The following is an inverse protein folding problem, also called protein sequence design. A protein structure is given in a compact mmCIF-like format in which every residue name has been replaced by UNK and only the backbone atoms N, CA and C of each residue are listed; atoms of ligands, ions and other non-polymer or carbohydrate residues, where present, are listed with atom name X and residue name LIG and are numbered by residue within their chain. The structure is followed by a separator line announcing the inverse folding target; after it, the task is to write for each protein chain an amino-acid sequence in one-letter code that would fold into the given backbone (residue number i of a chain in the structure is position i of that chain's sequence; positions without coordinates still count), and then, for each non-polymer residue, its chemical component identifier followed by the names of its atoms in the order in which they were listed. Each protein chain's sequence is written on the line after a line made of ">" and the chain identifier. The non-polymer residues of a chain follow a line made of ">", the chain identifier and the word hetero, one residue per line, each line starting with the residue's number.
data_IF_362344716993
#
_entry.id   IF_362344716993
#
_cell.length_a   1.000
_cell.length_b   1.000
_cell.length_c   1.000
_cell.angle_alpha   90.00
_cell.angle_beta   90.00
_cell.angle_gamma   90.00
#
_symmetry.space_group_name_H-M   'P 1'
#
loop_
_entity.id
_entity.type
_entity.pdbx_description
1 polymer ?
#
# COMPACT_ATOMS: atom_id res chain seq x y z
N UNK A 1 -2.47 -4.77 -26.48
CA UNK A 1 -1.25 -5.62 -26.03
C UNK A 1 -1.11 -6.20 -24.65
N UNK A 2 -2.10 -6.16 -24.09
CA UNK A 2 -2.16 -7.24 -22.65
C UNK A 2 -3.44 -8.34 -22.74
N UNK A 3 -4.02 -8.61 -23.94
CA UNK A 3 -4.81 -9.87 -23.79
C UNK A 3 -3.70 -10.53 -24.76
N UNK A 4 -4.58 -11.81 -24.55
CA UNK A 4 -3.99 -13.60 -24.66
C UNK A 4 -3.23 -13.41 -26.29
N UNK A 5 -3.44 -13.03 -26.93
CA UNK A 5 -2.81 -12.48 -28.29
C UNK A 5 -1.79 -11.65 -28.28
N UNK A 6 -1.90 -10.21 -27.42
CA UNK A 6 -1.02 -9.40 -27.72
C UNK A 6 0.49 -9.70 -26.67
N UNK A 7 1.24 -8.76 -26.93
CA UNK A 7 2.86 -8.80 -26.87
C UNK A 7 3.18 -8.94 -24.96
N UNK A 8 2.19 -9.09 -24.13
CA UNK A 8 2.57 -8.59 -22.69
C UNK A 8 0.95 -9.07 -22.10
N UNK A 9 0.04 -10.46 -22.34
CA UNK A 9 -0.64 -11.04 -21.70
C UNK A 9 -0.74 -11.12 -20.34
N UNK A 10 -1.18 -9.78 -19.57
CA UNK A 10 -1.61 -9.81 -17.97
C UNK A 10 -2.75 -10.30 -17.54
N UNK A 11 -3.95 -9.68 -18.53
CA UNK A 11 -5.37 -9.49 -17.81
C UNK A 11 -6.22 -10.77 -18.08
N UNK A 12 -5.37 -11.26 -19.32
CA UNK A 12 -6.58 -12.28 -20.38
C UNK A 12 -5.70 -13.57 -19.80
N UNK A 13 -6.59 -13.92 -18.92
CA UNK A 13 -5.86 -15.32 -18.58
C UNK A 13 -7.12 -15.89 -17.21
N UNK A 14 -7.34 -17.22 -16.66
CA UNK A 14 -7.98 -17.43 -15.44
C UNK A 14 -7.17 -17.10 -14.38
N UNK A 15 -7.50 -16.67 -13.44
CA UNK A 15 -7.08 -16.38 -12.01
C UNK A 15 -6.46 -17.54 -11.40
N UNK A 16 -5.03 -17.22 -11.30
CA UNK A 16 -4.37 -19.07 -10.36
C UNK A 16 -3.94 -18.20 -9.13
N UNK A 17 -4.76 -19.17 -7.96
CA UNK A 17 -4.80 -18.53 -7.13
C UNK A 17 -3.24 -19.21 -6.00
N UNK A 18 -2.50 -20.32 -6.81
CA UNK A 18 -1.62 -21.11 -6.36
C UNK A 18 -1.75 -22.60 -6.39
N UNK A 19 -0.69 -23.42 -6.54
CA UNK A 19 -0.78 -24.66 -6.43
C UNK A 19 -1.29 -25.17 -5.35
N UNK A 20 -2.81 -26.10 -5.79
CA UNK A 20 -3.17 -26.40 -4.12
C UNK A 20 -4.10 -25.44 -3.49
N UNK A 21 -4.87 -24.33 -4.20
CA UNK A 21 -5.26 -23.41 -3.30
C UNK A 21 -6.58 -23.49 -4.36
N UNK A 22 -7.71 -24.41 -3.51
CA UNK A 22 -8.80 -24.86 -3.73
C UNK A 22 -9.70 -23.72 -2.76
N UNK A 23 -9.75 -22.92 -2.28
CA UNK A 23 -10.13 -21.61 -1.56
C UNK A 23 -10.62 -20.68 -2.36
N UNK A 24 -11.74 -19.91 -2.75
CA UNK A 24 -12.14 -18.88 -3.88
C UNK A 24 -11.35 -17.48 -2.60
N UNK A 25 -11.73 -16.77 -3.23
CA UNK A 25 -10.80 -15.26 -3.07
C UNK A 25 -11.66 -14.84 -1.87
N UNK A 26 -13.15 -15.01 -2.06
CA UNK A 26 -14.18 -14.12 -1.27
C UNK A 26 -14.33 -15.08 -0.05
N UNK A 27 -13.69 -16.17 0.73
CA UNK A 27 -13.38 -16.72 1.20
C UNK A 27 -12.04 -16.86 2.35
N UNK A 28 -10.90 -16.35 1.23
CA UNK A 28 -10.28 -16.09 2.11
C UNK A 28 -9.98 -14.80 3.01
N UNK A 29 -9.13 -15.13 4.29
CA UNK A 29 -8.76 -14.04 5.28
C UNK A 29 -7.76 -13.26 4.60
N UNK A 30 -6.79 -13.79 3.94
CA UNK A 30 -5.58 -13.02 3.66
C UNK A 30 -5.50 -13.26 2.13
N UNK A 31 -5.05 -12.44 1.15
CA UNK A 31 -4.85 -12.17 0.24
C UNK A 31 -4.07 -11.30 -0.57
N UNK A 32 -2.96 -12.38 -1.04
CA UNK A 32 -1.75 -11.38 -1.62
C UNK A 32 -1.85 -11.19 -2.84
N UNK A 33 -1.49 -10.11 -4.01
CA UNK A 33 -1.33 -10.10 -5.00
C UNK A 33 0.00 -9.42 -5.43
N UNK A 34 0.52 -10.91 -5.68
CA UNK A 34 2.53 -10.65 -5.93
C UNK A 34 2.62 -10.07 -6.99
N UNK A 35 2.95 -8.81 -7.44
CA UNK A 35 3.56 -8.07 -8.55
C UNK A 35 4.89 -7.88 -8.71
N UNK A 36 5.81 -8.84 -7.80
CA UNK A 36 7.14 -8.65 -7.70
C UNK A 36 7.98 -9.20 -9.10
N UNK A 37 7.47 -10.45 -9.95
CA UNK A 37 7.45 -10.41 -11.32
C UNK A 37 7.64 -9.73 -12.53
N UNK A 38 6.66 -8.55 -12.10
CA UNK A 38 6.64 -7.47 -13.01
C UNK A 38 7.45 -6.32 -13.11
N UNK A 39 8.04 -6.19 -14.67
CA UNK A 39 8.96 -5.04 -14.93
C UNK A 39 8.55 -3.48 -14.41
N UNK A 40 9.67 -3.40 -13.50
CA UNK A 40 9.15 -2.23 -12.30
C UNK A 40 8.84 -0.63 -13.39
N UNK A 41 9.06 -0.65 -14.47
CA UNK A 41 8.89 0.36 -15.43
C UNK A 41 7.21 0.36 -15.47
N UNK A 42 6.72 0.91 -16.60
CA UNK A 42 5.39 0.94 -17.25
C UNK A 42 4.27 -0.06 -16.91
N UNK A 43 5.07 -1.44 -16.41
CA UNK A 43 3.77 -2.55 -16.67
C UNK A 43 2.99 -2.45 -15.11
N UNK A 44 4.59 -2.75 -13.96
CA UNK A 44 3.85 -2.49 -12.54
C UNK A 44 3.13 -1.54 -12.09
N UNK A 45 3.18 -0.28 -12.54
CA UNK A 45 2.25 0.96 -12.03
C UNK A 45 0.69 0.35 -12.74
N UNK A 46 0.85 0.18 -13.76
CA UNK A 46 -0.50 -0.48 -14.38
C UNK A 46 -1.63 -1.41 -13.74
N UNK A 47 -0.66 -2.49 -13.35
CA UNK A 47 -0.81 -3.76 -12.85
C UNK A 47 -1.58 -3.42 -11.27
N UNK A 48 -0.33 -2.72 -10.70
CA UNK A 48 -1.05 -2.20 -9.47
C UNK A 48 -2.09 -0.95 -9.45
N UNK A 49 -2.59 -0.02 -10.37
CA UNK A 49 -3.87 0.11 -10.57
C UNK A 49 -4.86 -0.42 -10.47
N UNK A 50 -4.61 -1.36 -11.80
CA UNK A 50 -6.40 -2.59 -11.89
C UNK A 50 -6.77 -3.50 -10.99
N UNK A 51 -5.17 -3.88 -10.21
CA UNK A 51 -5.30 -4.44 -9.03
C UNK A 51 -6.06 -3.51 -7.49
N UNK A 52 -5.73 -2.30 -7.58
CA UNK A 52 -6.20 -1.24 -6.51
C UNK A 52 -7.84 -1.20 -7.20
N UNK A 53 -8.13 -0.64 -8.38
CA UNK A 53 -9.45 -0.56 -9.10
C UNK A 53 -10.25 -1.81 -8.41
N UNK A 54 -9.71 -2.83 -8.89
CA UNK A 54 -10.52 -4.38 -8.29
C UNK A 54 -11.01 -4.43 -7.10
N UNK A 55 -10.08 -4.47 -6.01
CA UNK A 55 -10.19 -4.36 -4.31
C UNK A 55 -11.24 -3.29 -4.22
N UNK A 56 -10.91 -1.94 -4.87
CA UNK A 56 -11.73 -0.87 -4.57
C UNK A 56 -13.21 -1.13 -4.77
N UNK A 57 -13.76 -1.80 -6.12
CA UNK A 57 -15.21 -1.75 -6.45
C UNK A 57 -15.77 -2.91 -6.04
N UNK A 58 -14.91 -4.41 -6.16
CA UNK A 58 -15.71 -5.77 -5.65
C UNK A 58 -15.03 -6.19 -4.41
N UNK A 59 -14.33 -5.58 -3.49
CA UNK A 59 -14.41 -5.75 -1.94
C UNK A 59 -14.53 -4.70 -1.11
N UNK A 60 -13.81 -3.37 -1.38
CA UNK A 60 -14.08 -2.20 -0.33
C UNK A 60 -15.56 -2.07 -0.41
N UNK A 61 -16.05 -1.36 -2.18
CA UNK A 61 -17.18 -0.68 -2.12
C UNK A 61 -18.58 -2.10 -1.92
N UNK A 62 -18.21 -3.48 -1.91
CA UNK A 62 -19.13 -4.50 -1.92
C UNK A 62 -19.73 -4.57 -0.95
N UNK A 63 -21.24 -4.25 -1.71
CA UNK A 63 -22.48 -4.67 -0.10
C UNK A 63 -22.45 -6.13 0.21
N UNK A 64 -22.21 -7.25 -0.06
CA UNK A 64 -21.62 -8.57 0.51
C UNK A 64 -20.86 -8.45 1.54
N UNK A 65 -19.75 -7.47 1.71
CA UNK A 65 -19.00 -7.24 2.60
C UNK A 65 -19.14 -6.02 3.52
N UNK A 66 -19.85 -5.90 3.15
CA UNK A 66 -20.06 -4.07 4.17
C UNK A 66 -20.20 -3.99 5.59
N UNK A 67 -20.22 -5.19 6.56
CA UNK A 67 -20.29 -6.01 7.52
C UNK A 67 -18.56 -6.45 8.14
N UNK A 68 -18.19 -6.42 7.21
CA UNK A 68 -17.01 -7.16 7.24
C UNK A 68 -15.57 -5.67 7.57
N UNK A 69 -15.24 -6.46 9.01
CA UNK A 69 -13.71 -5.55 8.56
C UNK A 69 -12.75 -5.64 7.47
N UNK A 70 -12.43 -5.05 6.67
CA UNK A 70 -11.57 -5.61 5.92
C UNK A 70 -10.21 -4.51 6.10
N UNK A 71 -9.04 -4.89 6.21
CA UNK A 71 -8.08 -3.93 5.46
C UNK A 71 -6.88 -3.81 4.30
N UNK A 72 -7.10 -2.75 3.39
CA UNK A 72 -6.10 -2.60 2.02
C UNK A 72 -4.66 -2.79 2.15
N UNK A 73 -3.53 -3.45 2.61
CA UNK A 73 -2.08 -3.52 2.68
C UNK A 73 -1.34 -3.10 1.27
N UNK A 74 -0.81 -1.87 1.71
CA UNK A 74 -0.17 -1.93 0.34
C UNK A 74 1.34 -1.63 1.13
N UNK A 75 2.53 -2.44 0.12
CA UNK A 75 3.78 -2.54 0.02
C UNK A 75 4.79 -1.86 -0.67
N UNK A 76 5.39 -1.32 -0.13
CA UNK A 76 6.59 -0.34 -1.02
C UNK A 76 5.60 0.60 -2.11
N UNK A 77 4.92 1.43 -1.08
CA UNK A 77 3.84 2.46 -1.40
C UNK A 77 4.94 3.69 -2.42
N UNK A 78 5.83 3.73 -2.49
CA UNK A 78 7.03 4.74 -2.61
C UNK A 78 7.11 4.33 -3.90
N UNK A 79 7.04 3.16 -4.32
CA UNK A 79 7.33 2.62 -5.83
C UNK A 79 6.27 3.61 -6.75
N UNK A 80 4.74 3.99 -6.03
CA UNK A 80 3.79 4.41 -7.38
C UNK A 80 3.32 6.03 -6.89
N UNK A 81 4.64 6.64 -6.38
CA UNK A 81 4.42 7.70 -6.20
C UNK A 81 4.31 9.45 -7.24
N UNK A 82 5.41 8.48 -8.39
CA UNK A 82 5.21 9.43 -9.50
C UNK A 82 3.92 9.51 -10.36
N UNK A 83 3.27 8.04 -10.16
CA UNK A 83 2.12 7.85 -10.75
C UNK A 83 0.45 8.52 -10.88
N UNK A 84 0.73 9.93 -10.91
CA UNK A 84 -0.45 10.57 -10.57
C UNK A 84 -1.73 9.86 -10.39
N UNK A 85 -2.32 9.54 -11.39
CA UNK A 85 -3.41 8.46 -11.31
C UNK A 85 -3.60 7.62 -10.18
N UNK A 86 -2.69 6.87 -10.03
CA UNK A 86 -2.87 5.66 -8.56
C UNK A 86 -2.46 6.50 -7.74
N UNK A 87 -1.85 7.81 -7.64
CA UNK A 87 -1.27 8.43 -5.87
C UNK A 87 -2.93 8.80 -5.97
N UNK A 88 -3.48 9.15 -6.71
CA UNK A 88 -5.18 10.31 -6.70
C UNK A 88 -5.85 8.91 -6.45
N UNK A 89 -6.21 7.32 -7.05
CA UNK A 89 -7.03 6.50 -6.38
C UNK A 89 -5.91 6.26 -5.09
N UNK A 90 -5.45 5.84 -4.56
CA UNK A 90 -4.58 5.59 -3.29
C UNK A 90 -5.17 6.89 -2.19
N UNK A 91 -5.21 8.40 -2.63
CA UNK A 91 -5.86 8.95 -1.57
C UNK A 91 -7.32 8.98 -1.58
N UNK A 92 -7.84 8.37 -2.75
CA UNK A 92 -9.55 8.47 -2.65
C UNK A 92 -9.91 6.88 -1.50
N UNK A 93 -9.03 5.72 -1.37
CA UNK A 93 -9.49 5.20 -0.81
C UNK A 93 -8.91 5.26 0.52
N UNK A 94 -7.92 6.24 0.66
CA UNK A 94 -7.67 6.24 1.91
C UNK A 94 -8.41 7.17 2.43
N UNK A 95 -9.04 8.15 2.02
CA UNK A 95 -10.07 8.95 2.68
C UNK A 95 -11.49 7.90 2.76
N UNK A 96 -11.70 6.83 1.85
CA UNK A 96 -13.08 6.76 1.96
C UNK A 96 -13.19 5.75 2.72
N UNK A 97 -12.03 4.70 3.05
CA UNK A 97 -12.45 3.17 3.16
C UNK A 97 -12.99 3.32 4.58
N UNK A 98 -12.83 4.15 5.80
CA UNK A 98 -13.48 4.70 7.06
C UNK A 98 -14.96 4.51 6.84
N UNK A 99 -15.71 4.76 5.64
CA UNK A 99 -16.77 4.87 5.51
C UNK A 99 -17.55 3.32 5.32
N UNK A 100 -16.65 2.98 4.42
CA UNK A 100 -16.91 1.11 4.05
C UNK A 100 -16.50 0.12 5.43
N UNK A 101 -16.66 0.55 6.45
CA UNK A 101 -15.81 -0.44 7.69
C UNK A 101 -14.43 -1.17 7.24
N UNK A 102 -13.95 -0.32 6.31
CA UNK A 102 -12.50 -0.79 5.58
C UNK A 102 -11.03 0.07 6.24
N UNK A 103 -9.63 -0.41 6.42
CA UNK A 103 -8.93 0.69 6.88
C UNK A 103 -7.93 0.31 5.81
N UNK A 104 -6.83 1.12 5.43
CA UNK A 104 -5.62 0.84 4.66
C UNK A 104 -4.51 1.39 5.40
N UNK A 105 -3.27 0.51 5.31
CA UNK A 105 -2.38 0.36 6.10
C UNK A 105 -1.22 -0.25 4.63
N UNK A 106 -0.20 1.42 4.83
CA UNK A 106 1.30 1.01 4.09
C UNK A 106 2.08 1.41 4.52
N UNK A 107 2.94 0.61 3.89
CA UNK A 107 4.67 0.65 4.39
C UNK A 107 5.60 0.57 3.54
N UNK A 108 6.56 1.37 3.61
CA UNK A 108 7.37 2.23 2.88
C UNK A 108 8.94 2.13 3.32
N UNK A 109 9.65 1.52 2.67
CA UNK A 109 11.30 2.10 3.15
C UNK A 109 11.86 3.36 2.74
N UNK A 110 11.34 3.97 1.91
CA UNK A 110 11.49 5.03 1.36
C UNK A 110 10.08 6.16 2.01
N UNK A 111 9.90 6.42 3.09
CA UNK A 111 8.66 7.22 3.87
C UNK A 111 8.94 8.73 3.29
N UNK A 112 9.87 9.14 3.49
CA UNK A 112 10.12 10.54 2.96
C UNK A 112 9.87 10.91 1.76
N UNK A 113 10.33 10.19 0.61
CA UNK A 113 9.57 10.20 -1.04
C UNK A 113 8.12 10.68 -0.75
N UNK A 114 7.47 9.77 -0.06
CA UNK A 114 5.70 10.33 0.32
C UNK A 114 6.15 11.66 1.49
N UNK A 115 6.24 11.57 2.56
CA UNK A 115 6.28 13.16 2.68
C UNK A 115 6.28 14.17 2.19
N UNK A 116 7.60 14.23 1.30
CA UNK A 116 7.84 15.29 0.03
C UNK A 116 6.66 15.22 -0.87
N UNK A 117 5.94 14.31 -1.26
CA UNK A 117 5.39 14.86 -2.27
C UNK A 117 3.77 14.91 -2.09
N UNK A 118 3.64 16.48 -2.75
CA UNK A 118 2.38 17.17 -2.50
C UNK A 118 1.05 16.18 -2.37
N UNK A 119 1.30 14.65 -3.64
CA UNK A 119 -0.45 14.35 -4.25
C UNK A 119 0.01 13.60 -3.51
N UNK A 120 0.39 13.06 -2.54
CA UNK A 120 0.60 12.24 -1.23
C UNK A 120 -0.44 12.72 0.03
N UNK A 121 -0.60 14.13 0.43
CA UNK A 121 -0.56 14.52 1.68
C UNK A 121 -2.21 14.08 1.87
N UNK A 122 -3.05 13.90 0.96
CA UNK A 122 -4.35 13.62 1.63
C UNK A 122 -4.41 12.07 2.19
N UNK A 123 -3.31 11.08 1.65
CA UNK A 123 -2.83 9.87 2.26
C UNK A 123 -2.41 10.05 3.70
N UNK A 124 -1.30 10.70 3.94
CA UNK A 124 -0.59 11.18 4.99
C UNK A 124 -1.45 11.54 6.07
N UNK A 125 -2.90 12.85 5.77
CA UNK A 125 -3.77 13.58 6.55
C UNK A 125 -4.28 12.43 6.59
N UNK A 126 -4.42 11.19 6.40
CA UNK A 126 -5.58 10.16 6.37
C UNK A 126 -5.15 9.21 7.13
N UNK A 127 -3.72 9.38 7.54
CA UNK A 127 -2.95 8.02 8.58
C UNK A 127 -2.92 8.71 9.67
N UNK A 128 -3.65 7.38 10.77
CA UNK A 128 -3.85 7.86 12.04
C UNK A 128 -2.53 7.63 13.17
N UNK A 129 -2.12 6.44 12.47
CA UNK A 129 -1.29 5.43 13.09
C UNK A 129 -0.16 5.64 12.51
N UNK A 130 1.19 5.79 13.09
CA UNK A 130 2.42 5.63 12.45
C UNK A 130 3.37 4.22 13.38
N UNK A 131 3.98 3.53 12.67
CA UNK A 131 4.83 2.56 13.18
C UNK A 131 6.26 2.79 12.83
N UNK A 132 7.08 3.18 13.46
CA UNK A 132 8.76 3.22 13.00
C UNK A 132 9.40 2.39 13.51
N UNK A 133 10.17 1.31 12.67
CA UNK A 133 11.08 0.65 13.01
C UNK A 133 12.49 1.76 12.82
N UNK A 134 13.94 1.06 12.45
CA UNK A 134 14.98 1.84 12.42
C UNK A 134 14.42 2.26 11.26
N UNK A 135 15.13 3.63 11.32
CA UNK A 135 15.16 4.66 10.58
C UNK A 135 16.91 5.52 9.78
N UNK A 136 16.74 5.76 8.85
CA UNK A 136 18.05 6.51 8.24
C UNK A 136 18.44 7.63 9.06
N UNK A 137 19.51 7.58 9.81
CA UNK A 137 19.88 9.02 10.39
C UNK A 137 20.10 10.12 9.61
N UNK A 138 20.19 9.88 7.92
CA UNK A 138 20.01 11.07 7.39
C UNK A 138 18.48 11.94 7.34
N UNK A 139 17.43 11.19 7.34
CA UNK A 139 16.16 11.32 7.74
C UNK A 139 15.16 12.18 8.81
N UNK A 140 16.37 11.61 9.98
CA UNK A 140 16.47 13.09 11.44
C UNK A 140 15.48 13.96 11.38
N UNK A 141 15.94 14.79 10.39
CA UNK A 141 15.50 15.82 10.29
C UNK A 141 14.08 16.51 9.82
N UNK A 142 13.68 15.41 8.47
CA UNK A 142 12.60 15.25 8.28
C UNK A 142 11.10 14.57 9.66
N UNK A 143 11.86 13.06 9.43
CA UNK A 143 11.32 12.95 10.82
C UNK A 143 10.70 13.77 11.71
N UNK A 144 11.66 14.33 12.25
CA UNK A 144 11.80 15.13 13.54
C UNK A 144 10.75 16.62 13.20
N UNK A 145 10.54 16.95 12.11
CA UNK A 145 9.83 18.17 11.58
C UNK A 145 8.08 17.60 11.51
N UNK A 146 8.48 16.76 11.19
CA UNK A 146 6.70 16.26 10.79
C UNK A 146 5.84 14.94 11.98
N UNK A 147 6.98 14.83 12.38
CA UNK A 147 6.36 13.77 13.77
C UNK A 147 6.82 14.44 15.13
N UNK A 148 5.84 14.69 16.01
CA UNK A 148 6.21 15.16 17.27
C UNK A 148 6.67 14.28 18.28
N UNK A 149 7.67 13.23 18.24
CA UNK A 149 8.70 12.71 18.58
C UNK A 149 9.47 13.15 19.43
N UNK A 150 9.44 13.06 20.79
CA UNK A 150 10.38 12.97 21.72
C UNK A 150 11.70 12.69 21.58
N UNK A 151 13.09 12.93 21.93
CA UNK A 151 13.87 12.77 21.89
C UNK A 151 14.44 11.98 21.64
N UNK A 152 13.85 11.06 23.18
CA UNK A 152 14.52 9.49 23.03
C UNK A 152 13.11 8.80 22.33
N UNK A 153 12.48 8.97 21.80
CA UNK A 153 11.63 8.68 20.86
C UNK A 153 12.68 8.38 19.65
N UNK A 154 13.45 9.31 18.55
CA UNK A 154 14.39 9.96 18.12
C UNK A 154 15.21 8.80 17.81
N UNK A 155 15.86 8.60 19.34
CA UNK A 155 16.88 7.94 19.48
C UNK A 155 16.73 5.99 19.69
N UNK A 156 15.73 5.75 19.97
CA UNK A 156 15.30 4.63 19.82
C UNK A 156 15.09 3.62 18.44
N UNK A 157 14.64 4.97 17.59
CA UNK A 157 14.99 4.46 15.96
C UNK A 157 15.69 4.92 15.02
N UNK A 158 16.86 5.82 15.69
CA UNK A 158 17.70 6.22 14.84
C UNK A 158 19.36 4.94 15.02
N UNK A 159 19.25 4.72 16.50
CA UNK A 159 20.84 4.32 17.20
C UNK A 159 21.04 3.20 17.74
N UNK A 160 19.77 2.74 18.27
CA UNK A 160 19.65 1.25 18.84
C UNK A 160 18.65 0.60 18.61
N UNK A 161 17.82 0.66 17.80
CA UNK A 161 16.76 -0.54 17.69
C UNK A 161 17.05 -2.05 17.63
N UNK A 162 16.87 -2.74 18.27
CA UNK A 162 16.62 -4.15 18.21
C UNK A 162 15.46 -4.74 16.97
N UNK A 163 16.39 -5.94 16.41
CA UNK A 163 15.87 -6.58 15.57
C UNK A 163 14.14 -6.66 15.33
N UNK A 164 13.20 -5.78 14.61
CA UNK A 164 11.85 -6.08 14.56
C UNK A 164 11.44 -5.24 16.04
N UNK A 165 12.37 -4.19 16.64
CA UNK A 165 11.66 -3.44 17.42
C UNK A 165 11.50 -1.83 17.01
N UNK A 166 10.87 -0.92 17.72
CA UNK A 166 10.05 0.33 16.96
C UNK A 166 9.44 0.88 17.71
N UNK A 167 8.45 2.49 17.26
CA UNK A 167 7.56 3.11 18.02
C UNK A 167 5.96 3.07 17.61
#
# INVERSE_FOLDING_TARGET
>A
PFLRDGSKPLFDGQSHFGRGVETQLNESRVVNFNISHLEEGFLKPIAFHVILNYIWEHWIKSPEHAIKRKVLYVDEMWQFIDYEQTVNFLEKVARRSRKRNAGMCWASQDFVRILENVKARGILQSTFSYFFLEQNKIDKKKIQENFNLTAGELDIILNNPGKGEGI
#
